data_IF_015272164354
#
_entry.id   IF_015272164354
#
_cell.length_a   1.000
_cell.length_b   1.000
_cell.length_c   1.000
_cell.angle_alpha   90.00
_cell.angle_beta   90.00
_cell.angle_gamma   90.00
#
_symmetry.space_group_name_H-M   'P 1'
#
loop_
_entity.id
_entity.type
_entity.pdbx_description
1 polymer ?
#
# COMPACT_ATOMS: atom_id res chain seq x y z
N UNK A 1 -5.09 -1.98 -19.84
CA UNK A 1 -3.99 -0.83 -19.28
C UNK A 1 -3.94 -1.78 -17.59
N UNK A 2 -5.55 -2.00 -16.92
CA UNK A 2 -5.24 -2.59 -15.35
C UNK A 2 -4.45 -3.68 -15.50
N UNK A 3 -4.33 -4.80 -16.50
CA UNK A 3 -3.27 -6.04 -16.32
C UNK A 3 -2.04 -5.61 -16.67
N UNK A 4 -1.56 -4.63 -17.12
CA UNK A 4 -0.47 -4.50 -17.38
C UNK A 4 0.17 -3.12 -16.08
N UNK A 5 -0.65 -2.73 -15.71
CA UNK A 5 -0.12 -2.01 -14.02
C UNK A 5 0.16 -2.95 -12.88
N UNK A 6 -0.90 -4.27 -12.58
CA UNK A 6 -1.04 -5.42 -12.17
C UNK A 6 1.01 -5.92 -12.50
N UNK A 7 1.06 -6.53 -13.61
CA UNK A 7 2.45 -7.06 -13.90
C UNK A 7 3.01 -6.26 -13.45
N UNK A 8 3.36 -5.36 -13.98
CA UNK A 8 4.50 -4.54 -13.57
C UNK A 8 4.46 -4.32 -11.80
N UNK A 9 3.47 -4.13 -11.21
CA UNK A 9 3.40 -4.23 -9.64
C UNK A 9 4.18 -5.10 -9.34
N UNK A 10 3.85 -6.37 -9.77
CA UNK A 10 4.06 -7.45 -9.54
C UNK A 10 6.28 -7.96 -9.77
N UNK A 11 6.52 -7.51 -11.08
CA UNK A 11 7.50 -7.69 -11.19
C UNK A 11 8.45 -6.39 -10.40
N UNK A 12 8.11 -5.30 -10.06
CA UNK A 12 8.64 -4.17 -9.04
C UNK A 12 9.26 -4.65 -7.84
N UNK A 13 7.66 -5.57 -7.24
CA UNK A 13 7.85 -6.49 -6.23
C UNK A 13 9.04 -7.41 -6.25
N UNK A 14 9.41 -8.44 -7.39
CA UNK A 14 10.04 -9.23 -7.26
C UNK A 14 11.60 -8.29 -7.25
N UNK A 15 11.91 -7.16 -8.12
CA UNK A 15 12.71 -6.94 -8.47
C UNK A 15 13.32 -6.18 -7.60
N UNK A 16 12.67 -5.50 -6.39
CA UNK A 16 12.87 -5.29 -5.15
C UNK A 16 13.92 -5.82 -4.29
N UNK A 17 12.78 -7.34 -4.17
CA UNK A 17 13.45 -8.53 -3.16
C UNK A 17 14.85 -9.14 -3.41
N UNK A 18 15.04 -8.99 -5.13
CA UNK A 18 15.84 -9.54 -5.59
C UNK A 18 17.27 -8.33 -4.99
N UNK A 19 16.90 -7.16 -5.49
CA UNK A 19 17.77 -6.36 -4.76
C UNK A 19 18.12 -6.37 -3.16
N UNK A 20 17.38 -6.31 -2.62
CA UNK A 20 17.32 -6.41 -0.86
C UNK A 20 18.26 -7.76 -0.46
N UNK A 21 17.85 -8.89 -1.10
CA UNK A 21 18.31 -10.39 -1.28
C UNK A 21 19.61 -9.68 -1.52
N UNK A 22 20.12 -9.17 -2.52
CA UNK A 22 21.84 -8.87 -2.94
C UNK A 22 22.52 -8.43 -2.23
N UNK A 23 21.98 -7.25 -1.88
CA UNK A 23 22.52 -5.76 -1.17
C UNK A 23 22.58 -6.48 0.57
N UNK A 24 21.76 -6.73 0.79
CA UNK A 24 21.84 -6.59 2.67
C UNK A 24 21.63 -8.46 3.00
N UNK A 25 21.36 -9.39 2.19
CA UNK A 25 21.59 -10.80 2.41
C UNK A 25 19.86 -11.10 2.82
N UNK A 26 19.97 -12.60 3.07
CA UNK A 26 18.62 -13.03 3.83
C UNK A 26 17.73 -12.23 5.01
N UNK A 27 18.80 -12.13 5.92
CA UNK A 27 17.87 -11.15 6.80
C UNK A 27 17.62 -9.88 6.63
N UNK A 28 17.62 -9.39 5.47
CA UNK A 28 16.87 -8.22 4.61
C UNK A 28 15.55 -8.88 4.09
N UNK A 29 15.64 -9.71 3.14
CA UNK A 29 14.38 -10.14 2.64
C UNK A 29 13.52 -10.85 3.98
N UNK A 30 14.02 -11.30 5.12
CA UNK A 30 13.54 -11.68 6.14
C UNK A 30 12.27 -10.68 6.51
N UNK A 31 13.59 -9.14 7.24
CA UNK A 31 12.88 -8.38 7.56
C UNK A 31 11.51 -7.99 6.89
N UNK A 32 11.71 -7.74 5.43
CA UNK A 32 10.62 -6.97 4.35
C UNK A 32 9.31 -7.90 5.02
N UNK A 33 9.51 -9.51 4.98
CA UNK A 33 8.25 -9.98 4.67
C UNK A 33 7.68 -10.08 5.67
N UNK A 34 8.24 -9.29 7.18
CA UNK A 34 7.83 -9.34 8.43
C UNK A 34 7.05 -8.15 8.21
N UNK A 35 7.12 -6.87 7.87
CA UNK A 35 6.62 -5.65 7.64
C UNK A 35 5.88 -6.23 6.34
N UNK A 36 5.39 -6.41 5.81
CA UNK A 36 4.69 -6.54 4.42
C UNK A 36 3.09 -7.05 4.55
N UNK A 37 2.69 -7.46 5.31
CA UNK A 37 1.28 -7.54 6.26
C UNK A 37 1.10 -6.41 6.34
N UNK A 38 1.64 -5.33 6.68
CA UNK A 38 1.20 -3.84 7.45
C UNK A 38 0.81 -3.37 6.14
N UNK A 39 1.27 -2.92 5.18
CA UNK A 39 1.36 -2.57 3.89
C UNK A 39 0.19 -3.26 3.11
N UNK A 40 -0.33 -4.54 3.14
CA UNK A 40 -1.54 -5.55 2.95
C UNK A 40 -2.76 -4.84 3.62
N UNK A 41 -2.51 -4.60 5.49
CA UNK A 41 -3.85 -3.87 6.26
C UNK A 41 -3.76 -2.03 5.86
N UNK A 42 -2.75 -1.91 4.97
CA UNK A 42 -3.06 -0.48 4.64
C UNK A 42 -3.92 -0.32 3.28
N UNK A 43 -3.42 -1.39 2.44
CA UNK A 43 -4.34 -1.78 1.00
C UNK A 43 -5.44 -1.78 1.49
N UNK A 44 -5.87 -2.73 2.30
CA UNK A 44 -7.17 -3.07 2.73
C UNK A 44 -8.40 -1.62 2.69
N UNK A 45 -7.39 -1.03 3.62
CA UNK A 45 -8.39 0.23 4.07
C UNK A 45 -8.39 1.16 2.77
N UNK A 46 -7.43 1.33 2.41
CA UNK A 46 -7.58 2.06 0.93
C UNK A 46 -8.57 1.05 0.06
N UNK A 47 -8.44 0.24 -0.41
CA UNK A 47 -9.32 -0.31 -1.49
C UNK A 47 -10.89 -0.54 -0.77
N UNK A 48 -10.96 -0.53 0.22
CA UNK A 48 -12.39 -0.47 1.16
C UNK A 48 -13.04 0.60 1.01
N UNK A 49 -11.98 1.60 1.03
CA UNK A 49 -12.87 3.21 0.50
C UNK A 49 -12.57 3.35 -1.09
N UNK A 50 -11.35 3.26 -1.47
CA UNK A 50 -11.29 3.18 -3.06
C UNK A 50 -11.98 2.41 -4.06
N UNK A 51 -12.53 1.46 -4.03
CA UNK A 51 -13.46 0.38 -4.86
C UNK A 51 -14.72 0.75 -4.82
N UNK A 52 -15.29 1.11 -3.01
CA UNK A 52 -16.69 1.11 -2.64
C UNK A 52 -16.83 2.91 -3.23
N UNK A 53 -15.77 3.69 -3.61
CA UNK A 53 -16.09 4.87 -4.01
C UNK A 53 -16.43 4.84 -5.66
N UNK A 54 -15.62 4.23 -6.00
CA UNK A 54 -15.65 3.60 -7.21
C UNK A 54 -17.06 3.00 -7.95
N UNK A 55 -17.20 2.22 -6.73
CA UNK A 55 -18.58 1.35 -7.43
C UNK A 55 -19.90 2.98 -7.18
N UNK A 56 -19.91 3.65 -6.37
CA UNK A 56 -20.91 4.48 -5.85
C UNK A 56 -20.93 5.81 -7.10
N UNK A 57 -19.41 6.26 -7.25
CA UNK A 57 -19.18 7.30 -8.27
C UNK A 57 -20.09 6.68 -9.76
N UNK A 58 -19.49 5.15 -10.31
CA UNK A 58 -20.18 4.45 -11.44
C UNK A 58 -21.93 4.35 -11.66
N UNK A 59 -22.41 4.46 -10.26
CA UNK A 59 -23.61 4.50 -9.96
C UNK A 59 -24.49 5.97 -10.33
N UNK A 60 -23.61 6.93 -9.89
CA UNK A 60 -23.99 8.74 -9.79
C UNK A 60 -23.47 9.03 -11.37
N UNK A 61 -22.39 8.25 -12.25
CA UNK A 61 -22.07 8.58 -13.67
C UNK A 61 -23.49 8.24 -14.24
N UNK A 62 -23.99 6.64 -13.87
CA UNK A 62 -25.08 6.07 -14.85
C UNK A 62 -26.46 7.37 -14.29
N UNK A 63 -26.33 7.66 -13.12
CA UNK A 63 -27.97 8.35 -12.96
C UNK A 63 -27.74 10.16 -13.91
N UNK A 64 -26.26 10.39 -13.69
CA UNK A 64 -26.13 11.74 -14.32
C UNK A 64 -25.76 12.94 -13.20
N UNK A 65 -25.55 12.29 -12.02
CA UNK A 65 -25.77 13.14 -10.96
C UNK A 65 -24.54 13.73 -10.51
N UNK A 66 -24.09 14.79 -10.77
CA UNK A 66 -22.51 15.27 -10.80
C UNK A 66 -22.26 15.85 -9.10
N UNK A 67 -23.39 16.31 -8.49
CA UNK A 67 -23.63 16.41 -7.43
C UNK A 67 -22.93 15.40 -6.37
N UNK A 68 -23.47 14.86 -6.44
CA UNK A 68 -23.40 13.30 -5.79
C UNK A 68 -22.04 12.27 -6.03
N UNK A 69 -22.13 12.86 -7.22
CA UNK A 69 -20.20 12.01 -7.48
C UNK A 69 -19.08 13.08 -7.21
N UNK A 70 -19.42 14.17 -7.06
CA UNK A 70 -18.62 14.89 -6.00
C UNK A 70 -18.46 14.97 -5.03
N UNK A 71 -19.46 14.49 -4.23
CA UNK A 71 -19.54 14.63 -2.89
C UNK A 71 -19.16 13.57 -2.06
N UNK A 72 -19.62 12.39 -3.32
CA UNK A 72 -18.78 11.20 -2.84
C UNK A 72 -17.28 11.26 -2.47
N UNK A 73 -16.51 11.84 -4.13
CA UNK A 73 -15.57 11.43 -4.09
C UNK A 73 -14.44 12.42 -3.26
N UNK A 74 -14.70 13.73 -3.13
CA UNK A 74 -14.60 14.31 -1.85
C UNK A 74 -14.30 13.63 0.10
N UNK A 75 -15.83 12.75 0.15
CA UNK A 75 -15.65 12.25 1.28
C UNK A 75 -14.43 11.18 1.17
N UNK A 76 -14.73 10.15 0.23
CA UNK A 76 -13.38 9.28 0.31
C UNK A 76 -12.45 9.65 0.36
N UNK A 77 -12.05 10.97 -0.82
CA UNK A 77 -10.21 11.29 -0.27
C UNK A 77 -10.75 11.70 1.18
N UNK A 78 -11.31 12.81 1.92
CA UNK A 78 -11.05 12.90 3.36
C UNK A 78 -10.79 11.63 3.70
N UNK A 79 -11.57 10.60 4.09
CA UNK A 79 -11.43 9.42 4.73
C UNK A 79 -9.93 8.25 4.44
N UNK A 80 -9.90 8.72 2.83
CA UNK A 80 -8.24 7.80 2.96
C UNK A 80 -7.11 9.26 3.55
N UNK A 81 -7.30 10.00 3.70
CA UNK A 81 -6.39 10.80 4.58
C UNK A 81 -6.76 10.40 5.74
N UNK A 82 -7.52 10.78 6.60
CA UNK A 82 -8.03 10.64 7.97
C UNK A 82 -7.62 9.07 8.33
N UNK A 83 -8.15 8.29 7.87
CA UNK A 83 -7.84 6.55 8.25
C UNK A 83 -6.01 6.26 7.92
N UNK A 84 -5.27 6.76 6.71
CA UNK A 84 -4.09 6.65 6.58
C UNK A 84 -3.21 7.44 8.18
N UNK A 85 -3.65 8.74 8.93
CA UNK A 85 -3.18 8.83 9.85
C UNK A 85 -3.32 7.97 11.16
N UNK A 86 -4.67 7.55 11.26
CA UNK A 86 -5.47 6.64 12.44
C UNK A 86 -4.22 5.15 11.80
N UNK A 87 -3.87 5.10 10.79
CA UNK A 87 -3.24 3.86 10.82
C UNK A 87 -1.55 4.61 11.09
N UNK A 88 -1.19 5.27 10.89
CA UNK A 88 0.51 5.26 11.10
C UNK A 88 0.45 5.95 12.84
N UNK A 89 -0.33 6.30 13.35
CA UNK A 89 -0.43 6.10 15.01
C UNK A 89 -0.87 4.96 15.17
N UNK A 90 -1.53 4.03 15.02
CA UNK A 90 -1.75 2.70 15.57
C UNK A 90 -0.74 1.90 15.40
N UNK A 91 0.50 1.86 13.70
CA UNK A 91 1.70 0.83 13.33
C UNK A 91 2.70 1.65 14.84
N UNK A 92 2.78 2.82 14.88
CA UNK A 92 3.53 3.45 15.30
C UNK A 92 3.84 3.22 16.89
N UNK A 93 2.47 3.15 17.81
CA UNK A 93 2.50 2.42 18.75
C UNK A 93 2.36 1.37 19.05
N UNK A 94 1.44 0.45 17.85
CA UNK A 94 1.66 -0.79 17.71
C UNK A 94 2.69 -1.82 17.57
N UNK A 95 3.97 -1.26 16.88
CA UNK A 95 5.45 -1.31 16.60
C UNK A 95 5.94 -2.67 16.59
N UNK A 96 6.01 -2.80 18.07
CA UNK A 96 6.89 -4.24 18.96
C UNK A 96 6.02 -5.60 18.66
N UNK A 97 4.96 -4.94 18.89
CA UNK A 97 3.65 -6.24 19.02
C UNK A 97 3.44 -6.91 17.57
N UNK A 98 3.12 -5.83 16.82
CA UNK A 98 3.32 -6.59 15.30
C UNK A 98 4.17 -6.92 14.70
N UNK A 99 5.92 -6.78 14.78
CA UNK A 99 6.63 -7.09 14.75
C UNK A 99 6.55 -8.89 15.25
N UNK A 100 6.56 -8.92 16.29
CA UNK A 100 6.53 -10.31 17.23
C UNK A 100 5.52 -11.06 16.86
N UNK A 101 3.77 -10.37 16.16
CA UNK A 101 3.06 -11.52 15.55
C UNK A 101 3.28 -11.96 14.52
N UNK A 102 4.34 -11.29 13.52
CA UNK A 102 4.22 -11.67 12.47
C UNK A 102 5.59 -12.00 12.18
N UNK A 103 6.32 -12.55 13.10
CA UNK A 103 7.35 -13.70 13.18
C UNK A 103 9.07 -13.13 12.90
N UNK A 104 8.88 -11.56 13.42
CA UNK A 104 10.46 -11.13 13.48
C UNK A 104 11.04 -12.00 14.61
N UNK A 105 12.10 -12.42 14.23
CA UNK A 105 13.38 -13.52 14.57
C UNK A 105 14.51 -12.14 15.64
N UNK A 106 14.72 -12.97 16.34
CA UNK A 106 16.04 -12.10 17.31
C UNK A 106 17.24 -11.26 16.04
N UNK A 107 17.37 -12.23 14.92
CA UNK A 107 18.34 -12.14 14.32
C UNK A 107 17.89 -10.51 13.16
N UNK A 108 16.91 -10.44 12.83
CA UNK A 108 16.20 -10.03 11.26
C UNK A 108 15.27 -8.88 12.37
N UNK A 109 15.07 -8.72 13.51
CA UNK A 109 14.15 -7.77 14.43
C UNK A 109 14.96 -6.28 13.95
N UNK A 110 16.48 -5.86 13.81
CA UNK A 110 16.68 -4.71 13.68
C UNK A 110 16.51 -4.12 12.64
N UNK A 111 16.50 -5.12 11.81
CA UNK A 111 16.62 -4.75 9.96
C UNK A 111 14.81 -4.23 9.97
N UNK A 112 13.84 -5.23 10.15
CA UNK A 112 12.60 -5.00 10.39
C UNK A 112 11.85 -3.77 11.18
N UNK A 113 12.75 -3.45 12.45
CA UNK A 113 12.41 -2.14 12.97
C UNK A 113 12.97 -0.31 12.02
N UNK A 114 14.05 -1.15 11.42
CA UNK A 114 14.37 0.02 10.62
C UNK A 114 13.94 0.42 9.01
N UNK A 115 12.89 -0.94 8.68
CA UNK A 115 12.43 -1.28 7.73
C UNK A 115 10.94 -0.49 7.86
N UNK A 116 10.48 -1.16 9.09
CA UNK A 116 9.08 -0.20 9.71
C UNK A 116 9.09 0.88 10.00
N UNK A 117 9.95 1.60 10.65
CA UNK A 117 10.14 2.88 11.08
C UNK A 117 9.85 4.18 9.40
N UNK A 118 10.53 3.92 8.36
CA UNK A 118 10.51 4.17 7.37
C UNK A 118 9.22 4.00 6.51
N UNK A 119 8.96 2.74 6.06
CA UNK A 119 7.41 2.47 5.61
C UNK A 119 6.20 3.43 5.92
N UNK A 120 6.30 3.16 7.45
CA UNK A 120 5.47 3.74 8.23
C UNK A 120 4.86 5.53 7.25
N UNK A 121 6.03 5.98 7.06
CA UNK A 121 6.17 7.60 6.78
C UNK A 121 5.50 7.18 5.41
N UNK A 122 5.58 6.27 4.44
CA UNK A 122 5.39 6.52 3.36
C UNK A 122 3.59 5.45 3.36
N UNK A 123 3.05 5.09 4.51
CA UNK A 123 1.50 4.44 4.60
C UNK A 123 0.97 6.19 3.87
N UNK A 124 0.77 7.24 4.15
CA UNK A 124 -0.16 7.91 4.00
C UNK A 124 -0.39 7.96 2.41
N UNK A 125 1.21 8.05 1.90
CA UNK A 125 0.97 8.15 0.20
C UNK A 125 0.44 6.94 -0.42
N UNK A 126 0.79 6.01 0.38
CA UNK A 126 0.53 4.15 -0.36
C UNK A 126 -1.05 4.52 -0.33
N UNK A 127 -1.62 4.59 0.65
CA UNK A 127 -3.16 4.26 0.96
C UNK A 127 -3.49 5.86 -0.20
N UNK A 128 -3.54 6.65 -0.16
CA UNK A 128 -4.14 7.50 -0.96
C UNK A 128 -3.80 6.98 -2.51
N UNK A 129 -2.52 6.93 -2.91
CA UNK A 129 -2.69 6.35 -4.42
C UNK A 129 -3.26 5.37 -4.32
N UNK A 130 -3.35 4.34 -4.05
CA UNK A 130 -4.32 3.00 -3.95
C UNK A 130 -5.81 3.17 -4.18
N UNK A 131 -5.74 4.11 -3.00
CA UNK A 131 -7.31 4.26 -3.27
C UNK A 131 -8.22 5.03 -4.07
N UNK A 132 -7.07 6.15 -4.96
CA UNK A 132 -7.56 6.95 -5.45
C UNK A 132 -7.22 6.51 -7.00
N UNK A 133 -6.14 5.46 -7.28
CA UNK A 133 -6.16 4.73 -8.11
C UNK A 133 -7.44 4.03 -8.75
N UNK A 134 -8.30 3.64 -7.94
CA UNK A 134 -9.39 3.22 -7.88
C UNK A 134 -10.56 3.93 -8.62
N UNK A 135 -10.71 5.26 -7.85
CA UNK A 135 -11.63 6.47 -7.91
C UNK A 135 -11.36 6.81 -10.02
N UNK A 136 -9.98 6.83 -10.27
CA UNK A 136 -9.51 7.42 -11.63
C UNK A 136 -9.79 6.57 -12.34
N UNK A 137 -9.63 5.25 -12.02
CA UNK A 137 -10.55 4.02 -13.23
C UNK A 137 -11.59 4.27 -13.16
N UNK A 138 -12.00 4.63 -12.47
CA UNK A 138 -14.19 4.41 -12.45
C UNK A 138 -14.29 6.04 -13.30
N UNK A 139 -13.25 7.06 -13.04
CA UNK A 139 -13.89 8.15 -13.66
C UNK A 139 -13.10 8.29 -14.97
N UNK A 140 -13.04 6.96 -15.72
CA UNK A 140 -13.02 6.96 -17.24
C UNK A 140 -11.36 6.99 -17.62
N UNK A 141 -10.48 7.29 -16.75
CA UNK A 141 -9.12 7.54 -17.39
C UNK A 141 -8.35 6.32 -16.32
N UNK A 142 -8.23 4.95 -16.89
CA UNK A 142 -7.69 4.19 -16.33
C UNK A 142 -6.10 3.93 -16.92
N UNK A 143 -6.07 4.45 -18.45
CA UNK A 143 -4.26 5.12 -18.55
C UNK A 143 -3.64 5.70 -17.45
N UNK A 144 -4.45 7.06 -17.08
CA UNK A 144 -3.56 7.89 -16.40
C UNK A 144 -3.52 7.21 -14.55
N UNK A 145 -4.04 6.28 -14.25
CA UNK A 145 -3.99 5.43 -13.15
C UNK A 145 -2.72 4.90 -13.51
N UNK A 146 -2.96 3.89 -15.14
CA UNK A 146 -1.94 2.78 -15.02
C UNK A 146 -0.13 3.83 -14.82
N UNK A 147 -0.53 5.31 -15.48
CA UNK A 147 1.01 6.07 -16.24
C UNK A 147 1.72 6.01 -14.46
N UNK A 148 0.92 6.53 -13.72
CA UNK A 148 0.85 7.30 -12.34
C UNK A 148 1.30 5.91 -11.58
N UNK A 149 0.75 4.68 -11.59
CA UNK A 149 1.65 3.62 -11.30
C UNK A 149 3.20 3.34 -11.44
N UNK A 150 3.12 3.08 -13.15
CA UNK A 150 4.20 2.74 -13.43
C UNK A 150 5.36 3.72 -13.77
N UNK A 151 5.38 4.94 -13.28
CA UNK A 151 6.10 6.18 -12.84
C UNK A 151 6.78 5.43 -11.86
N UNK A 152 5.47 5.59 -10.73
CA UNK A 152 6.22 4.97 -9.66
C UNK A 152 7.32 3.93 -9.55
N UNK A 153 6.55 2.92 -9.81
CA UNK A 153 7.85 1.65 -10.12
C UNK A 153 8.83 2.04 -10.58
N UNK A 154 9.06 2.83 -11.60
CA UNK A 154 10.31 3.05 -12.28
C UNK A 154 11.06 4.16 -11.57
N UNK A 155 10.87 5.01 -11.06
CA UNK A 155 11.43 5.41 -9.99
C UNK A 155 11.89 4.63 -8.58
N UNK A 156 10.98 3.61 -8.27
CA UNK A 156 12.02 2.77 -6.93
C UNK A 156 12.53 1.53 -7.75
N UNK A 157 12.59 1.06 -9.17
CA UNK A 157 13.48 0.43 -9.12
C UNK A 157 14.62 0.92 -9.90
N UNK A 158 14.88 2.23 -10.25
CA UNK A 158 16.20 3.22 -10.35
C UNK A 158 16.59 3.61 -9.10
N UNK A 159 15.90 3.73 -8.00
CA UNK A 159 16.35 4.10 -6.68
C UNK A 159 16.94 3.05 -5.93
N UNK A 160 16.38 1.94 -5.78
CA UNK A 160 16.52 0.62 -5.47
C UNK A 160 18.60 0.46 -5.32
N UNK A 161 18.56 0.14 -6.78
CA UNK A 161 20.23 0.19 -6.69
C UNK A 161 21.16 0.73 -6.18
N UNK A 162 20.80 2.67 -6.01
CA UNK A 162 21.47 3.50 -5.93
C UNK A 162 21.59 3.93 -4.10
N UNK A 163 20.35 3.12 -3.81
CA UNK A 163 20.54 3.46 -2.39
C UNK A 163 21.03 2.13 -1.26
N UNK A 164 20.55 0.93 -2.56
CA UNK A 164 21.66 -0.12 -1.64
C UNK A 164 23.04 -0.60 -2.30
N UNK A 165 23.26 -0.19 -3.05
CA UNK A 165 24.66 -0.88 -3.62
C UNK A 165 25.62 0.74 -3.86
N UNK A 166 25.28 1.76 -4.21
CA UNK A 166 26.02 3.18 -4.29
C UNK A 166 26.25 3.96 -2.97
N UNK A 167 25.03 3.84 -2.54
CA UNK A 167 24.94 4.61 -0.70
C UNK A 167 25.01 3.71 0.32
N UNK A 168 25.26 2.96 -0.06
CA UNK A 168 25.29 1.00 1.12
C UNK A 168 24.15 1.80 2.29
N UNK A 169 22.98 1.75 1.86
CA UNK A 169 22.03 2.11 3.21
C UNK A 169 21.06 0.95 3.30
N UNK A 170 21.28 -0.19 2.26
CA UNK A 170 20.81 -1.66 2.85
C UNK A 170 19.31 -1.31 2.69
N UNK A 171 18.76 -1.79 3.82
CA UNK A 171 17.30 -2.21 3.61
C UNK A 171 16.26 -0.82 4.36
N UNK A 172 17.15 0.08 4.90
CA UNK A 172 16.60 1.61 5.50
C UNK A 172 16.74 2.29 3.68
N UNK A 173 17.75 1.97 3.11
CA UNK A 173 18.00 2.73 1.33
C UNK A 173 16.70 1.97 0.53
N UNK A 174 16.15 0.86 0.40
CA UNK A 174 15.55 0.18 -0.41
C UNK A 174 13.75 0.57 0.30
N UNK A 175 13.57 0.90 1.84
CA UNK A 175 12.17 1.61 2.27
C UNK A 175 12.27 2.92 1.76
N UNK A 176 13.09 4.01 1.62
CA UNK A 176 13.18 5.43 1.10
C UNK A 176 13.07 5.29 -0.42
N UNK A 177 13.71 4.32 -1.45
CA UNK A 177 13.07 4.38 -2.66
C UNK A 177 11.58 4.01 -2.79
N UNK A 178 11.17 3.35 -1.90
CA UNK A 178 9.72 2.59 -2.16
C UNK A 178 8.51 4.25 -1.53
N UNK A 179 9.60 4.84 -0.62
CA UNK A 179 8.72 5.78 -0.22
C UNK A 179 8.61 6.93 -1.36
N UNK A 180 9.74 7.10 -2.17
CA UNK A 180 10.06 8.30 -3.26
C UNK A 180 9.20 7.77 -4.40
N UNK A 181 8.78 6.71 -4.82
CA UNK A 181 7.92 6.04 -5.48
C UNK A 181 6.57 6.30 -5.37
N UNK A 182 6.16 5.81 -4.30
CA UNK A 182 4.91 6.05 -3.16
C UNK A 182 4.55 7.77 -3.45
N UNK A 183 4.97 8.89 -3.14
CA UNK A 183 5.29 10.15 -2.96
C UNK A 183 5.07 10.07 -4.77
N UNK A 184 5.77 10.40 -5.42
CA UNK A 184 5.61 10.47 -6.92
C UNK A 184 4.05 10.21 -7.19
N UNK A 185 3.69 8.78 -7.00
CA UNK A 185 2.52 8.53 -7.57
C UNK A 185 1.48 9.54 -6.88
N UNK A 186 1.74 9.23 -5.64
CA UNK A 186 0.51 10.75 -5.04
C UNK A 186 0.44 11.65 -5.21
N UNK A 187 1.63 12.42 -5.73
CA UNK A 187 1.56 14.01 -6.43
C UNK A 187 0.81 13.81 -7.89
N UNK A 188 0.93 12.80 -8.54
CA UNK A 188 0.13 12.63 -10.13
C UNK A 188 -1.07 12.18 -9.47
N UNK A 189 -1.77 11.44 -8.73
CA UNK A 189 -2.60 11.32 -8.33
C UNK A 189 -3.89 12.22 -7.20
N UNK A 190 -3.09 13.09 -7.38
CA UNK A 190 -3.59 14.45 -6.21
C UNK A 190 -3.19 15.39 -7.32
N UNK A 191 -2.82 15.66 -8.60
CA UNK A 191 -2.93 16.07 -9.89
C UNK A 191 -3.85 16.00 -10.69
N UNK A 192 -4.52 14.62 -10.62
CA UNK A 192 -6.04 14.38 -11.53
C UNK A 192 -6.90 14.83 -10.68
N UNK A 193 -7.11 15.08 -9.63
CA UNK A 193 -8.39 15.82 -8.60
C UNK A 193 -8.61 16.93 -9.19
N UNK A 194 -7.83 17.36 -9.76
CA UNK A 194 -7.90 18.62 -9.90
C UNK A 194 -8.32 19.08 -11.64
N UNK A 195 -8.19 17.83 -12.23
CA UNK A 195 -8.18 17.57 -13.66
C UNK A 195 -9.42 16.63 -13.73
N UNK A 196 -9.53 16.32 -13.18
CA UNK A 196 -11.11 14.70 -13.20
C UNK A 196 -11.99 15.25 -13.92
N UNK A 197 -12.45 13.84 -14.98
CA UNK A 197 -13.58 14.23 -15.97
C UNK A 197 -14.76 14.33 -15.38
N UNK A 198 -15.74 14.00 -14.77
CA UNK A 198 -16.41 13.33 -13.58
C UNK A 198 -17.15 14.41 -12.88
N UNK A 199 -16.32 15.15 -12.35
CA UNK A 199 -16.47 15.99 -10.78
C UNK A 199 -15.26 17.12 -10.81
N UNK A 200 -15.79 18.05 -10.27
CA UNK A 200 -14.51 19.15 -10.02
C UNK A 200 -14.88 19.22 -8.44
N UNK A 201 -13.27 18.97 -7.62
CA UNK A 201 -13.11 18.91 -6.40
C UNK A 201 -13.83 20.60 -5.65
N UNK A 202 -14.43 20.44 -4.70
CA UNK A 202 -15.02 21.67 -3.94
C UNK A 202 -14.89 21.62 -2.19
N UNK A 203 -13.98 22.30 -1.77
CA UNK A 203 -13.62 22.35 -0.40
C UNK A 203 -14.81 22.58 0.39
N UNK A 204 -15.94 22.32 0.45
CA UNK A 204 -17.31 21.58 0.60
C UNK A 204 -17.66 20.40 0.75
N UNK A 205 -17.22 20.24 -0.37
CA UNK A 205 -16.95 18.44 -0.63
C UNK A 205 -16.42 17.39 0.45
N UNK A 206 -15.56 17.85 0.63
CA UNK A 206 -14.43 17.19 1.48
C UNK A 206 -14.92 17.28 2.55
N UNK A 207 -15.75 18.10 3.17
CA UNK A 207 -16.46 17.56 4.54
C UNK A 207 -17.17 16.08 4.87
N UNK A 208 -16.38 15.76 5.87
CA UNK A 208 -17.13 14.11 6.07
C UNK A 208 -18.26 14.31 6.66
N UNK A 209 -19.11 13.46 5.56
CA UNK A 209 -20.65 13.24 6.36
C UNK A 209 -21.30 11.48 6.12
N UNK A 210 -21.75 11.12 6.98
CA UNK A 210 -21.53 10.22 7.10
C UNK A 210 -22.95 9.21 6.35
N UNK A 211 -23.28 10.27 5.81
CA UNK A 211 -24.29 9.51 4.59
C UNK A 211 -23.85 8.51 3.57
N UNK A 212 -22.47 9.40 3.21
CA UNK A 212 -21.96 9.10 2.08
C UNK A 212 -21.00 7.84 2.65
N UNK A 213 -20.19 7.69 3.38
CA UNK A 213 -19.30 6.68 4.34
C UNK A 213 -20.46 5.29 4.11
N UNK A 214 -21.48 5.40 4.78
CA UNK A 214 -22.34 4.17 4.89
C UNK A 214 -23.06 3.89 3.46
N UNK A 215 -22.65 4.28 2.23
CA UNK A 215 -22.90 4.03 1.01
C UNK A 215 -21.29 3.83 0.36
N UNK A 216 -20.42 3.94 0.56
CA UNK A 216 -18.83 3.66 0.13
C UNK A 216 -18.29 2.26 1.17
N UNK A 217 -18.58 2.16 2.27
CA UNK A 217 -18.07 1.13 2.81
C UNK A 217 -18.59 -0.27 2.37
N UNK A 218 -20.10 0.31 2.35
CA UNK A 218 -20.81 -1.35 2.45
C UNK A 218 -20.22 -2.05 1.15
N UNK A 219 -20.21 -0.98 -0.09
CA UNK A 219 -19.09 -1.50 -1.57
C UNK A 219 -17.86 -1.36 -1.36
N UNK A 220 -17.62 -1.23 -0.45
CA UNK A 220 -16.04 -1.38 -0.92
C UNK A 220 -15.95 -2.96 0.34
N UNK A 221 -16.46 -3.55 1.15
CA UNK A 221 -16.15 -4.34 2.00
C UNK A 221 -15.68 -5.50 1.19
N UNK A 222 -16.04 -5.76 -0.04
CA UNK A 222 -15.55 -7.33 -0.43
C UNK A 222 -14.35 -7.46 -0.94
N UNK A 223 -13.11 -6.19 -0.60
CA UNK A 223 -12.04 -5.74 -1.44
C UNK A 223 -11.46 -5.86 0.22
N UNK A 224 -11.68 -5.05 0.76
CA UNK A 224 -11.38 -5.05 2.55
C UNK A 224 -10.79 -6.78 2.42
N UNK A 225 -12.28 -7.82 3.14
CA UNK A 225 -11.90 -9.05 3.17
C UNK A 225 -11.43 -9.55 2.54
N UNK A 226 -11.39 -9.38 1.29
CA UNK A 226 -10.14 -10.11 0.41
C UNK A 226 -8.96 -9.61 1.05
N UNK A 227 -8.41 -8.32 1.12
CA UNK A 227 -6.96 -8.28 1.81
C UNK A 227 -6.81 -8.66 2.65
N UNK A 228 -7.84 -8.68 3.95
CA UNK A 228 -7.24 -8.91 5.39
C UNK A 228 -7.41 -10.99 4.91
N UNK A 229 -7.54 -11.29 4.02
CA UNK A 229 -7.95 -13.21 4.16
C UNK A 229 -6.26 -12.89 3.76
N UNK A 230 -5.80 -12.31 2.96
CA UNK A 230 -3.92 -12.17 2.71
C UNK A 230 -3.40 -12.18 4.06
N UNK A 231 -3.97 -11.48 4.30
CA UNK A 231 -2.73 -10.95 5.76
C UNK A 231 -3.15 -11.93 7.00
N UNK A 232 -4.37 -12.08 7.52
CA UNK A 232 -4.53 -13.84 8.27
C UNK A 232 -3.34 -14.56 7.49
N UNK A 233 -3.71 -15.03 6.19
CA UNK A 233 -3.26 -16.34 5.61
C UNK A 233 -1.60 -15.96 6.06
N UNK A 234 -0.97 -14.90 5.69
CA UNK A 234 0.49 -14.24 5.81
C UNK A 234 1.24 -14.38 7.45
N UNK A 235 0.03 -14.30 8.66
CA UNK A 235 0.47 -14.27 9.34
C UNK A 235 0.45 -15.69 10.15
N UNK A 236 -0.40 -16.35 9.48
CA UNK A 236 -0.65 -17.88 10.02
C UNK A 236 1.05 -18.78 9.42
N UNK A 237 1.40 -18.38 8.00
CA UNK A 237 2.44 -19.23 7.25
C UNK A 237 3.65 -18.15 7.64
N UNK A 238 3.80 -17.52 7.93
CA UNK A 238 5.32 -16.57 8.85
C UNK A 238 5.22 -17.53 10.15
N UNK A 239 4.28 -17.51 11.23
CA UNK A 239 4.36 -18.31 12.69
C UNK A 239 4.87 -19.60 12.11
N UNK A 240 4.05 -20.04 11.41
CA UNK A 240 4.19 -21.62 11.43
C UNK A 240 5.99 -22.17 10.57
N UNK A 241 6.22 -21.26 9.45
CA UNK A 241 7.51 -20.67 9.38
C UNK A 241 9.05 -20.95 9.93
N UNK A 242 8.58 -19.86 10.89
CA UNK A 242 9.35 -19.89 12.15
C UNK A 242 9.54 -21.15 13.11
N UNK A 243 8.33 -21.48 13.29
CA UNK A 243 8.06 -22.67 14.41
C UNK A 243 8.77 -23.98 13.84
N UNK A 244 8.60 -24.26 12.36
CA UNK A 244 9.01 -25.55 12.07
C UNK A 244 10.11 -25.11 11.45
N UNK A 245 10.75 -24.36 11.10
CA UNK A 245 12.35 -23.44 10.51
C UNK A 245 13.13 -23.67 11.26
N UNK A 246 12.71 -23.36 12.61
CA UNK A 246 13.94 -23.59 13.44
C UNK A 246 13.62 -25.43 14.04
N UNK A 247 13.68 -25.90 13.97
CA UNK A 247 13.16 -27.57 13.46
C UNK A 247 14.34 -27.99 12.73
N UNK A 248 14.53 -27.18 11.37
CA UNK A 248 14.97 -27.77 10.92
C UNK A 248 16.71 -27.44 10.91
N UNK A 249 17.34 -27.76 9.82
CA UNK A 249 18.86 -27.24 9.68
C UNK A 249 19.11 -26.25 8.86
N UNK A 250 18.17 -25.71 8.76
CA UNK A 250 18.05 -24.19 8.08
C UNK A 250 17.86 -22.94 8.82
N UNK A 251 17.15 -23.22 10.26
CA UNK A 251 17.08 -22.01 10.97
C UNK A 251 15.64 -21.49 10.69
N UNK A 252 15.21 -20.54 11.56
CA UNK A 252 13.81 -19.89 11.30
C UNK A 252 14.08 -19.07 10.12
N UNK A 253 15.17 -18.24 10.11
CA UNK A 253 15.27 -17.24 9.39
C UNK A 253 15.29 -17.61 7.81
N UNK A 254 15.59 -18.56 7.42
CA UNK A 254 16.00 -18.63 5.84
C UNK A 254 14.80 -19.24 5.02
N UNK A 255 13.90 -20.09 6.03
CA UNK A 255 12.40 -20.62 5.49
C UNK A 255 11.48 -18.73 5.00
N UNK A 256 11.71 -17.79 5.73
CA UNK A 256 11.02 -16.86 5.56
C UNK A 256 11.71 -15.74 4.11
N UNK A 257 12.65 -16.06 3.91
CA UNK A 257 12.84 -15.54 2.89
C UNK A 257 12.33 -16.19 1.26
N UNK A 258 11.65 -17.23 1.32
CA UNK A 258 11.51 -17.98 0.21
C UNK A 258 9.52 -18.11 -0.08
N UNK A 259 9.22 -16.90 0.84
CA UNK A 259 8.12 -16.39 0.92
C UNK A 259 8.05 -14.85 -0.40
#
# INVERSE_FOLDING_TARGET
PCILSLLVSSLYNIVDQIFIGRGVGYLGNGATNVVFPITVIALAIALMTGDGCAAFLSICQGMKDNERARKCVGNAVSLLILSSIILVVLFAFGKEAILSVFGATENNISYARDYFNIIIIGIPFFVFTNGMNSIIRADGSPQFAMISTLIGCVINIILDPIAIFVLHWGVTGAALATIAGQFVSAVLAAYYLFHAKSFRLDPGSMLIRFKYLAKILPLGISSFLTQLSIVVIMGVMNSTLVKYGAMSKYGADIPMTVM
#
